data_IF_230620372735
#
_entry.id   IF_230620372735
#
_cell.length_a   1.000
_cell.length_b   1.000
_cell.length_c   1.000
_cell.angle_alpha   90.00
_cell.angle_beta   90.00
_cell.angle_gamma   90.00
#
_symmetry.space_group_name_H-M   'P 1'
#
loop_
_entity.id
_entity.type
_entity.pdbx_description
1 polymer ?
#
# COMPACT_ATOMS: atom_id res chain seq x y z
N UNK A 1 27.20 -6.72 18.89
CA UNK A 1 26.72 -5.49 18.85
C UNK A 1 25.55 -6.47 17.71
N UNK A 2 24.14 -5.60 18.03
CA UNK A 2 22.94 -5.76 16.94
C UNK A 2 22.98 -4.72 15.80
N UNK A 3 23.16 -4.71 14.74
CA UNK A 3 22.64 -3.97 13.59
C UNK A 3 21.61 -2.30 13.67
N UNK A 4 22.09 -1.51 14.05
CA UNK A 4 20.82 -0.58 14.36
C UNK A 4 19.77 -0.60 13.87
N UNK A 5 19.40 -0.79 12.34
CA UNK A 5 18.20 -1.55 11.69
C UNK A 5 16.83 -2.44 12.57
N UNK A 6 17.92 -3.37 12.74
CA UNK A 6 17.17 -4.58 13.78
C UNK A 6 16.83 -3.94 15.18
N UNK A 7 17.06 -2.99 15.98
CA UNK A 7 16.42 -2.09 16.80
C UNK A 7 14.94 -1.53 16.82
N UNK A 8 14.50 -1.17 15.09
CA UNK A 8 13.34 -0.82 14.80
C UNK A 8 12.34 -1.49 13.89
N UNK A 9 13.17 -2.45 13.67
CA UNK A 9 12.39 -3.86 13.05
C UNK A 9 10.86 -3.98 14.20
N UNK A 10 9.73 -3.79 13.36
CA UNK A 10 8.46 -4.12 13.98
C UNK A 10 7.64 -5.30 13.03
N UNK A 11 7.29 -6.35 13.76
CA UNK A 11 6.39 -7.47 12.78
C UNK A 11 5.33 -6.69 11.85
N UNK A 12 5.58 -6.90 10.47
CA UNK A 12 4.37 -6.41 9.60
C UNK A 12 3.12 -7.19 10.12
N UNK A 13 2.18 -5.61 10.12
CA UNK A 13 0.82 -6.38 9.98
C UNK A 13 0.57 -6.89 9.18
N UNK A 14 -0.51 -8.15 9.56
CA UNK A 14 -1.24 -8.51 8.38
C UNK A 14 -2.07 -7.67 7.35
N UNK A 15 -1.92 -7.84 6.10
CA UNK A 15 -2.57 -6.67 5.26
C UNK A 15 -4.14 -6.74 4.97
N UNK A 16 -4.95 -5.89 5.36
CA UNK A 16 -6.23 -6.00 5.18
C UNK A 16 -7.05 -7.19 3.84
N UNK A 17 -7.79 -8.12 3.93
CA UNK A 17 -8.48 -8.99 2.67
C UNK A 17 -9.25 -7.88 1.71
N UNK A 18 -8.74 -7.97 0.61
CA UNK A 18 -8.86 -6.65 -0.10
C UNK A 18 -9.68 -7.17 -1.21
N UNK A 19 -11.23 -6.68 -1.45
CA UNK A 19 -11.66 -6.91 -2.63
C UNK A 19 -10.98 -7.67 -3.87
N UNK A 20 -10.81 -8.74 -4.75
CA UNK A 20 -10.34 -9.04 -5.81
C UNK A 20 -10.40 -7.88 -6.75
N UNK A 21 -9.54 -7.81 -7.74
CA UNK A 21 -9.61 -6.78 -8.95
C UNK A 21 -9.26 -6.72 -10.14
N UNK A 22 -9.87 -6.99 -11.30
CA UNK A 22 -8.97 -7.26 -12.28
C UNK A 22 -8.58 -5.91 -13.31
N UNK A 23 -7.68 -6.26 -14.11
CA UNK A 23 -6.97 -5.01 -15.33
C UNK A 23 -8.13 -5.39 -16.46
N UNK A 24 -9.11 -4.44 -16.82
CA UNK A 24 -9.99 -4.59 -18.27
C UNK A 24 -9.00 -3.55 -19.35
N UNK A 25 -8.94 -4.23 -20.44
CA UNK A 25 -7.83 -3.95 -21.23
C UNK A 25 -8.94 -2.86 -22.14
N UNK A 26 -10.02 -2.81 -22.05
CA UNK A 26 -11.04 -2.01 -23.06
C UNK A 26 -11.20 -0.94 -22.63
N UNK A 27 -11.19 -0.53 -21.53
CA UNK A 27 -11.07 0.30 -20.77
C UNK A 27 -10.34 1.05 -19.87
N UNK A 28 -9.18 0.65 -20.21
CA UNK A 28 -7.85 0.56 -19.49
C UNK A 28 -7.86 1.12 -17.96
N UNK A 29 -9.13 0.14 -16.92
CA UNK A 29 -9.24 0.50 -15.77
C UNK A 29 -8.90 -0.87 -15.15
N UNK A 30 -8.77 -0.84 -13.52
CA UNK A 30 -9.35 -1.64 -12.47
C UNK A 30 -10.23 -1.42 -12.53
N UNK A 31 -11.14 -2.89 -12.38
CA UNK A 31 -12.59 -3.10 -12.67
C UNK A 31 -12.88 -4.24 -11.33
N UNK A 32 -13.39 -4.03 -10.36
CA UNK A 32 -14.39 -4.94 -9.54
C UNK A 32 -15.31 -6.13 -10.57
N UNK A 33 -15.38 -7.14 -9.75
CA UNK A 33 -16.04 -8.56 -10.09
C UNK A 33 -17.56 -7.92 -10.98
N UNK A 34 -18.21 -7.00 -10.31
CA UNK A 34 -19.25 -6.10 -11.52
C UNK A 34 -19.32 -5.24 -12.18
N UNK A 35 -18.08 -5.08 -12.70
CA UNK A 35 -17.55 -3.94 -13.77
C UNK A 35 -17.60 -2.80 -13.15
N UNK A 36 -17.84 -1.93 -11.86
CA UNK A 36 -17.92 -0.95 -11.71
C UNK A 36 -16.05 -0.64 -11.42
N UNK A 37 -15.53 0.33 -11.80
CA UNK A 37 -13.93 0.66 -11.25
C UNK A 37 -14.10 0.64 -10.20
N UNK A 38 -12.61 0.24 -9.85
CA UNK A 38 -12.21 -0.26 -8.41
C UNK A 38 -11.99 1.37 -7.85
N UNK A 39 -11.21 2.38 -8.24
CA UNK A 39 -11.13 3.65 -8.15
C UNK A 39 -12.23 4.32 -7.37
N UNK A 40 -13.08 3.90 -7.89
CA UNK A 40 -14.97 4.14 -6.89
C UNK A 40 -15.04 3.44 -5.63
N UNK A 41 -14.37 2.20 -5.62
CA UNK A 41 -14.78 1.76 -4.19
C UNK A 41 -13.67 1.97 -3.14
N UNK A 42 -14.53 2.83 -1.93
CA UNK A 42 -13.66 3.56 -1.18
C UNK A 42 -12.94 2.52 0.18
N UNK A 43 -13.92 1.38 -0.14
CA UNK A 43 -13.06 0.20 0.98
C UNK A 43 -12.84 -0.01 0.57
N UNK A 44 -12.00 -0.58 -0.60
CA UNK A 44 -11.00 -1.08 -1.56
C UNK A 44 -10.21 -0.09 -1.20
N UNK A 45 -10.08 1.05 -1.56
CA UNK A 45 -8.99 1.84 -1.15
C UNK A 45 -8.54 2.79 0.17
N UNK A 46 -9.39 1.73 1.17
CA UNK A 46 -8.50 2.25 2.19
C UNK A 46 -8.31 1.08 2.94
N UNK A 47 -8.28 -0.30 2.19
CA UNK A 47 -7.89 -1.53 2.28
C UNK A 47 -6.25 -1.69 1.61
N UNK A 48 -6.26 -1.00 0.08
CA UNK A 48 -5.18 -0.88 -0.44
C UNK A 48 -4.05 0.35 -0.39
N UNK A 49 -4.52 1.29 0.17
CA UNK A 49 -4.04 2.96 0.24
C UNK A 49 -3.34 2.98 1.43
N UNK A 50 -2.71 2.21 2.01
CA UNK A 50 -1.72 1.86 3.24
C UNK A 50 -0.29 2.24 2.07
N UNK A 51 0.15 3.08 1.91
CA UNK A 51 1.62 3.42 1.52
C UNK A 51 2.50 3.55 2.85
N UNK A 52 2.39 2.86 3.59
CA UNK A 52 3.44 3.17 4.92
C UNK A 52 4.89 3.67 4.34
N UNK A 53 5.03 5.07 3.83
CA UNK A 53 5.92 5.27 3.72
C UNK A 53 6.81 5.67 4.70
N UNK A 54 7.54 4.47 5.16
CA UNK A 54 8.55 4.59 6.54
C UNK A 54 10.08 4.98 6.32
N UNK A 55 9.86 5.71 4.75
CA UNK A 55 11.28 6.56 4.56
C UNK A 55 11.57 7.73 4.94
N UNK A 56 11.85 7.64 6.53
CA UNK A 56 12.00 8.84 6.93
C UNK A 56 13.03 9.12 6.15
N UNK A 57 13.50 10.08 5.55
CA UNK A 57 14.65 10.71 5.05
C UNK A 57 14.93 11.86 5.85
N UNK A 58 16.00 11.14 6.94
CA UNK A 58 17.13 11.76 7.75
C UNK A 58 18.12 11.92 6.49
N UNK A 59 17.70 13.01 5.74
CA UNK A 59 18.81 13.85 5.37
C UNK A 59 19.57 14.39 6.30
N UNK A 60 20.58 14.18 6.64
CA UNK A 60 21.53 14.97 7.80
C UNK A 60 22.03 15.91 6.99
N UNK A 61 21.44 17.10 7.13
CA UNK A 61 22.32 18.40 6.83
C UNK A 61 23.59 18.55 8.08
N UNK A 62 25.16 18.26 7.86
CA UNK A 62 25.90 18.09 8.85
C UNK A 62 26.43 19.33 7.96
N UNK A 63 26.35 20.97 8.36
CA UNK A 63 27.46 21.81 8.77
C UNK A 63 28.92 21.46 9.12
#
# INVERSE_FOLDING_TARGET
MRPFALNYARPAVPAPDVVPYAYDPTLQLNVLSDGRPAVNDHDLLLACGTTTSTAGSQTHFDD
#
